data_IF_172657846231
#
_entry.id   IF_172657846231
#
_cell.length_a   1.000
_cell.length_b   1.000
_cell.length_c   1.000
_cell.angle_alpha   90.00
_cell.angle_beta   90.00
_cell.angle_gamma   90.00
#
_symmetry.space_group_name_H-M   'P 1'
#
loop_
_entity.id
_entity.type
_entity.pdbx_description
1 polymer ?
#
# COMPACT_ATOMS: atom_id res chain seq x y z
N UNK A 1 -9.20 15.10 -23.54
CA UNK A 1 -8.06 14.61 -23.32
C UNK A 1 -7.83 13.32 -23.57
N UNK A 2 -7.43 12.94 -24.68
CA UNK A 2 -7.16 11.37 -24.58
C UNK A 2 -5.86 10.62 -24.78
N UNK A 3 -5.62 10.53 -23.34
CA UNK A 3 -4.38 10.43 -22.82
C UNK A 3 -4.42 8.60 -22.94
N UNK A 4 -4.49 8.51 -24.25
CA UNK A 4 -3.81 7.09 -24.79
C UNK A 4 -3.24 6.05 -23.65
N UNK A 5 -3.66 5.48 -23.20
CA UNK A 5 -2.51 4.57 -22.50
C UNK A 5 -2.14 3.70 -23.14
N UNK A 6 -0.84 3.56 -23.94
CA UNK A 6 -0.05 2.71 -24.44
C UNK A 6 0.35 1.92 -23.54
N UNK A 7 0.65 1.60 -22.74
CA UNK A 7 1.80 0.17 -21.45
C UNK A 7 1.03 0.31 -20.60
N UNK A 8 1.29 -0.97 -19.79
CA UNK A 8 0.86 -1.40 -18.69
C UNK A 8 1.43 -0.41 -17.67
N UNK A 9 2.50 -0.07 -17.09
CA UNK A 9 3.22 0.81 -16.46
C UNK A 9 2.54 2.61 -16.51
N UNK A 10 1.72 3.05 -17.60
CA UNK A 10 1.34 4.25 -17.82
C UNK A 10 0.21 4.00 -17.03
N UNK A 11 -0.90 3.08 -17.12
CA UNK A 11 -1.91 2.88 -16.66
C UNK A 11 -1.89 2.63 -14.92
N UNK A 12 -0.78 1.82 -14.48
CA UNK A 12 -0.12 1.45 -13.56
C UNK A 12 -0.16 2.83 -12.47
N UNK A 13 0.06 3.90 -13.02
CA UNK A 13 0.85 5.18 -12.80
C UNK A 13 -0.72 5.73 -12.73
N UNK A 14 -0.85 5.59 -13.48
CA UNK A 14 -2.70 6.69 -13.63
C UNK A 14 -3.32 6.32 -12.46
N UNK A 15 -3.60 4.93 -12.24
CA UNK A 15 -4.61 4.25 -11.45
C UNK A 15 -3.98 4.46 -9.74
N UNK A 16 -2.94 4.19 -9.96
CA UNK A 16 -1.61 4.73 -8.52
C UNK A 16 -1.98 6.19 -7.90
N UNK A 17 -2.24 7.03 -8.99
CA UNK A 17 -2.93 8.81 -8.11
C UNK A 17 -3.88 8.50 -8.25
N UNK A 18 -5.40 7.26 -8.79
CA UNK A 18 -6.70 7.75 -9.15
C UNK A 18 -7.15 6.99 -7.75
N UNK A 19 -8.34 8.13 -7.11
CA UNK A 19 -8.87 7.29 -5.87
C UNK A 19 -9.90 6.27 -6.55
N UNK A 20 -10.14 6.23 -7.49
CA UNK A 20 -11.03 5.21 -8.25
C UNK A 20 -11.09 3.94 -7.46
N UNK A 21 -9.83 3.21 -7.17
CA UNK A 21 -9.85 1.75 -6.70
C UNK A 21 -10.24 1.76 -5.40
N UNK A 22 -10.26 2.80 -4.77
CA UNK A 22 -10.91 2.99 -3.14
C UNK A 22 -12.83 2.65 -3.16
N UNK A 23 -12.73 1.84 -2.14
CA UNK A 23 -14.36 1.50 -2.33
C UNK A 23 -15.58 2.98 -1.97
N UNK A 24 -14.67 4.16 -1.75
CA UNK A 24 -15.75 4.90 -2.12
C UNK A 24 -15.02 6.74 -2.68
N UNK A 25 -14.18 5.84 -3.54
CA UNK A 25 -13.18 6.89 -4.51
C UNK A 25 -12.66 8.15 -3.68
N UNK A 26 -12.42 8.07 -2.00
CA UNK A 26 -11.70 8.96 -1.37
C UNK A 26 -10.40 9.17 -1.81
N UNK A 27 -9.34 8.00 -1.45
CA UNK A 27 -8.53 7.31 -1.55
C UNK A 27 -7.84 7.12 -2.75
N UNK A 28 -6.99 7.28 -2.98
CA UNK A 28 -6.07 6.53 -4.04
C UNK A 28 -4.55 6.28 -3.04
N UNK A 29 -3.81 5.10 -3.71
CA UNK A 29 -2.70 4.68 -3.45
C UNK A 29 -1.68 5.44 -3.06
N UNK A 30 -1.38 6.60 -4.14
CA UNK A 30 -0.28 7.90 -3.53
C UNK A 30 -0.52 8.82 -2.83
N UNK A 31 -1.98 8.74 -2.06
CA UNK A 31 -2.11 9.50 -0.48
C UNK A 31 -1.12 9.22 0.38
N UNK A 32 -1.63 7.37 0.76
CA UNK A 32 -0.78 7.07 1.57
C UNK A 32 0.50 6.71 1.41
N UNK A 33 1.56 6.44 0.13
CA UNK A 33 2.25 5.93 -0.49
C UNK A 33 2.74 7.50 -1.62
N UNK A 34 3.04 8.43 -0.18
CA UNK A 34 3.82 9.58 -0.68
C UNK A 34 5.25 9.40 -1.72
N UNK A 35 5.37 9.49 -3.39
CA UNK A 35 6.27 9.33 -4.02
C UNK A 35 8.12 10.09 -3.17
N UNK A 36 7.78 11.18 -2.79
CA UNK A 36 8.75 12.56 -1.89
C UNK A 36 8.99 11.79 -1.03
N UNK A 37 8.96 10.62 -0.10
CA UNK A 37 8.70 10.44 1.11
C UNK A 37 9.32 8.93 0.67
N UNK A 38 9.84 8.34 -0.71
CA UNK A 38 10.45 7.11 -0.68
C UNK A 38 9.10 5.91 -0.98
N UNK A 39 7.69 6.47 -1.30
CA UNK A 39 6.02 5.54 -1.40
C UNK A 39 6.20 5.42 0.30
N UNK A 40 6.77 5.80 1.22
CA UNK A 40 6.25 6.11 2.61
C UNK A 40 5.23 7.10 3.04
N UNK A 41 4.61 6.91 4.09
CA UNK A 41 3.53 7.77 4.50
C UNK A 41 4.35 8.58 5.51
N UNK A 42 4.35 9.75 6.03
CA UNK A 42 4.44 10.81 7.33
C UNK A 42 4.12 10.77 8.13
N UNK A 43 2.48 10.30 8.17
CA UNK A 43 1.29 10.30 9.12
C UNK A 43 2.32 9.50 10.45
N UNK A 44 1.97 9.14 11.42
CA UNK A 44 2.54 8.46 12.67
C UNK A 44 1.39 7.18 12.81
N UNK A 45 -0.29 7.53 12.33
CA UNK A 45 -1.04 6.82 11.68
C UNK A 45 -1.97 7.34 10.59
N UNK A 46 -2.35 6.18 9.23
CA UNK A 46 -3.02 6.25 8.29
C UNK A 46 -4.05 6.68 8.69
N UNK A 47 -4.91 7.13 7.71
CA UNK A 47 -6.07 7.73 7.71
C UNK A 47 -6.99 6.70 6.40
N UNK A 48 -7.37 5.44 7.05
CA UNK A 48 -8.05 4.91 5.93
C UNK A 48 -9.91 5.36 5.17
N UNK A 49 -10.46 4.60 4.44
CA UNK A 49 -11.23 5.05 3.81
C UNK A 49 -12.93 5.50 4.02
N UNK A 50 -13.20 5.14 5.42
CA UNK A 50 -13.93 5.64 6.68
C UNK A 50 -13.68 6.84 7.23
N UNK A 51 -12.47 7.56 6.75
CA UNK A 51 -11.77 8.71 7.91
C UNK A 51 -11.18 8.23 9.35
N UNK A 52 -11.07 6.99 9.36
CA UNK A 52 -11.08 6.29 10.41
C UNK A 52 -9.43 5.82 10.89
N UNK A 53 -8.94 6.04 11.58
CA UNK A 53 -7.14 6.41 11.95
C UNK A 53 -6.63 4.24 12.27
N UNK A 54 -6.12 4.37 11.77
CA UNK A 54 -5.11 2.82 11.44
C UNK A 54 -4.17 2.69 12.33
N UNK A 55 -3.73 1.59 12.74
CA UNK A 55 -3.24 1.51 14.20
C UNK A 55 -1.14 1.71 13.90
N UNK A 56 -0.93 1.95 12.49
CA UNK A 56 0.23 2.29 11.97
C UNK A 56 0.20 3.25 10.64
N UNK A 57 0.93 3.50 10.25
CA UNK A 57 1.51 4.27 9.08
C UNK A 57 1.74 3.73 7.68
N UNK A 58 1.56 3.74 6.57
CA UNK A 58 1.81 3.12 5.19
C UNK A 58 3.10 2.88 5.21
N UNK A 59 3.82 2.12 5.04
CA UNK A 59 5.33 1.69 4.42
C UNK A 59 5.67 1.74 3.10
N UNK A 60 6.97 2.88 3.36
CA UNK A 60 7.30 2.67 1.73
C UNK A 60 7.69 1.34 0.45
N UNK A 61 6.79 1.77 -0.62
CA UNK A 61 6.64 0.77 -1.56
C UNK A 61 7.79 0.39 -2.68
N UNK A 62 8.74 0.93 -2.05
CA UNK A 62 10.67 0.47 -2.31
C UNK A 62 11.01 -0.65 -1.49
N UNK A 63 11.60 -1.60 -2.66
CA UNK A 63 12.09 -3.20 -2.77
C UNK A 63 11.07 -4.26 -2.06
N UNK A 64 9.33 -4.50 -2.25
CA UNK A 64 8.75 -4.72 -1.78
C UNK A 64 8.78 -6.15 -1.85
N UNK A 65 10.19 -6.90 -2.82
CA UNK A 65 10.17 -8.27 -3.12
C UNK A 65 11.03 -8.86 -1.94
N UNK A 66 11.86 -8.26 -1.56
CA UNK A 66 12.41 -8.92 -0.51
C UNK A 66 12.05 -8.49 1.25
N UNK A 67 10.48 -8.20 1.31
CA UNK A 67 9.61 -8.17 2.64
C UNK A 67 8.91 -9.03 3.20
N UNK A 68 9.00 -9.84 2.56
CA UNK A 68 7.64 -10.87 2.25
C UNK A 68 9.04 -12.64 2.79
N UNK A 69 9.72 -12.64 3.53
CA UNK A 69 10.70 -13.23 4.03
C UNK A 69 10.91 -13.06 5.97
N UNK A 70 9.32 -12.64 6.69
CA UNK A 70 9.19 -13.35 7.56
C UNK A 70 8.34 -13.43 8.12
N UNK A 71 7.07 -13.14 7.59
CA UNK A 71 5.98 -12.82 8.32
C UNK A 71 5.18 -14.32 7.84
N UNK A 72 5.46 -15.54 6.78
CA UNK A 72 5.23 -16.33 6.63
C UNK A 72 5.93 -17.43 7.44
N UNK A 73 7.33 -17.39 8.23
CA UNK A 73 7.59 -17.78 9.16
C UNK A 73 7.27 -17.92 10.82
N UNK A 74 6.61 -16.54 11.35
CA UNK A 74 6.41 -16.61 12.04
C UNK A 74 5.04 -17.35 12.56
N UNK A 75 4.24 -17.61 11.64
CA UNK A 75 3.13 -18.55 12.00
C UNK A 75 3.46 -20.11 11.61
N UNK A 76 4.53 -20.55 10.91
CA UNK A 76 4.59 -22.08 10.81
C UNK A 76 5.59 -22.89 12.33
N UNK A 77 5.97 -21.99 12.85
CA UNK A 77 6.05 -22.05 13.66
C UNK A 77 5.33 -22.67 15.99
N UNK A 78 4.24 -21.93 15.18
CA UNK A 78 3.36 -22.10 16.60
C UNK A 78 2.77 -22.95 17.05
N UNK A 79 2.86 -24.02 16.12
CA UNK A 79 2.10 -25.58 16.23
C UNK A 79 3.33 -26.72 17.16
N UNK A 80 4.26 -26.17 17.42
CA UNK A 80 4.65 -27.47 17.98
C UNK A 80 5.58 -27.12 19.47
N UNK A 81 4.44 -26.19 20.44
CA UNK A 81 4.65 -25.89 21.51
C UNK A 81 3.73 -25.88 22.49
N UNK A 82 2.63 -26.78 22.12
CA UNK A 82 1.19 -27.57 22.70
C UNK A 82 0.90 -29.00 22.34
N UNK A 83 1.67 -29.88 22.09
CA UNK A 83 1.63 -31.53 21.60
C UNK A 83 2.77 -32.10 22.31
#
# INVERSE_FOLDING_TARGET
>A
MNDEVKTKEQLGEKLFFAPILSADNTISCAYSHKPQFTFSETATFSVGINGNLITCNSPGLIHQDWRIFPVVRLYSNLHVLYG
#
